data_IF_489703435113
#
_entry.id   IF_489703435113
#
_cell.length_a   1.000
_cell.length_b   1.000
_cell.length_c   1.000
_cell.angle_alpha   90.00
_cell.angle_beta   90.00
_cell.angle_gamma   90.00
#
_symmetry.space_group_name_H-M   'P 1'
#
loop_
_entity.id
_entity.type
_entity.pdbx_description
1 polymer ?
#
# COMPACT_ATOMS: atom_id res chain seq x y z
N UNK A 1 -3.00 -12.10 -13.24
CA UNK A 1 -4.04 -11.53 -13.08
C UNK A 1 -5.39 -12.09 -13.80
N UNK A 2 -5.77 -12.66 -14.69
CA UNK A 2 -6.72 -13.60 -15.02
C UNK A 2 -7.39 -13.80 -13.08
N UNK A 3 -6.64 -14.80 -12.55
CA UNK A 3 -7.29 -15.19 -11.35
C UNK A 3 -8.17 -14.39 -10.10
N UNK A 4 -6.87 -13.29 -10.21
CA UNK A 4 -7.46 -11.79 -9.51
C UNK A 4 -8.60 -11.42 -10.05
N UNK A 5 -8.90 -11.29 -11.35
CA UNK A 5 -9.57 -10.58 -12.08
C UNK A 5 -10.99 -11.29 -11.79
N UNK A 6 -11.49 -12.62 -11.83
CA UNK A 6 -12.41 -13.06 -11.52
C UNK A 6 -12.77 -13.56 -10.29
N UNK A 7 -11.66 -13.52 -9.34
CA UNK A 7 -11.99 -13.28 -8.21
C UNK A 7 -12.94 -11.88 -7.70
N UNK A 8 -12.55 -10.53 -8.13
CA UNK A 8 -12.88 -9.08 -8.42
C UNK A 8 -13.82 -9.40 -8.85
N UNK A 9 -14.30 -10.15 -9.73
CA UNK A 9 -15.70 -9.83 -10.40
C UNK A 9 -16.95 -10.60 -9.60
N UNK A 10 -16.49 -11.96 -8.69
CA UNK A 10 -17.46 -12.82 -7.99
C UNK A 10 -17.35 -11.92 -6.83
N UNK A 11 -16.73 -10.91 -6.09
CA UNK A 11 -16.65 -9.97 -4.86
C UNK A 11 -17.47 -9.01 -5.32
N UNK A 12 -17.75 -8.09 -6.48
CA UNK A 12 -18.61 -7.21 -6.85
C UNK A 12 -19.59 -7.90 -6.64
N UNK A 13 -20.17 -8.66 -7.17
CA UNK A 13 -21.40 -9.45 -7.43
C UNK A 13 -21.87 -9.42 -5.91
N UNK A 14 -21.17 -9.75 -4.80
CA UNK A 14 -22.18 -10.04 -3.68
C UNK A 14 -22.43 -8.91 -3.25
N UNK A 15 -23.62 -8.97 -2.84
CA UNK A 15 -24.65 -7.51 -1.77
C UNK A 15 -25.25 -8.69 -0.63
N UNK A 16 -24.66 -8.73 -0.09
CA UNK A 16 -24.59 -9.13 1.61
C UNK A 16 -25.69 -8.19 3.01
N UNK A 17 -26.55 -8.62 3.01
CA UNK A 17 -27.37 -7.87 4.13
C UNK A 17 -26.87 -7.33 5.35
N UNK A 18 -26.86 -6.38 6.26
CA UNK A 18 -25.98 -5.75 7.41
C UNK A 18 -26.93 -6.78 8.32
N UNK A 19 -25.46 -7.33 8.76
CA UNK A 19 -25.65 -8.32 9.92
C UNK A 19 -26.54 -7.60 11.55
N UNK A 20 -26.76 -7.94 12.23
CA UNK A 20 -27.58 -7.47 13.31
C UNK A 20 -26.19 -7.07 14.01
N UNK A 21 -26.56 -5.89 14.55
CA UNK A 21 -25.50 -4.89 15.28
C UNK A 21 -25.51 -5.58 16.80
N UNK A 22 -24.24 -5.61 17.00
CA UNK A 22 -23.75 -6.34 18.99
C UNK A 22 -24.46 -5.06 19.60
N UNK A 23 -24.77 -4.97 20.80
CA UNK A 23 -25.26 -3.95 21.48
C UNK A 23 -24.85 -2.85 21.67
N UNK A 24 -23.55 -3.18 21.45
CA UNK A 24 -22.15 -2.02 21.79
C UNK A 24 -22.22 -1.17 20.37
N UNK A 25 -22.80 -1.93 19.36
CA UNK A 25 -22.48 -1.04 18.19
C UNK A 25 -24.18 -0.04 18.10
N UNK A 26 -25.58 -0.96 18.84
CA UNK A 26 -25.89 -0.19 18.38
C UNK A 26 -26.51 1.46 19.60
N UNK A 27 -26.01 0.75 21.10
CA UNK A 27 -25.64 1.89 21.83
C UNK A 27 -25.18 3.40 21.01
N UNK A 28 -24.04 2.49 20.69
CA UNK A 28 -22.54 3.43 19.82
C UNK A 28 -23.76 4.23 18.68
N UNK A 29 -24.43 3.81 17.65
CA UNK A 29 -24.76 4.58 17.09
C UNK A 29 -26.01 5.55 17.35
N UNK A 30 -26.92 5.21 18.26
CA UNK A 30 -27.94 5.92 19.04
C UNK A 30 -27.46 6.92 19.34
N UNK A 31 -26.14 6.87 20.19
CA UNK A 31 -25.20 7.67 20.75
C UNK A 31 -24.89 9.49 20.05
N UNK A 32 -24.25 9.11 18.26
CA UNK A 32 -24.20 9.43 17.67
C UNK A 32 -24.94 10.50 17.28
N UNK A 33 -24.57 11.64 17.42
CA UNK A 33 -25.40 12.86 16.73
C UNK A 33 -25.13 13.88 15.64
N UNK A 34 -23.96 13.47 14.93
CA UNK A 34 -23.21 13.90 13.83
C UNK A 34 -23.14 12.39 12.94
N UNK A 35 -23.12 12.97 11.60
CA UNK A 35 -22.90 12.03 10.64
C UNK A 35 -21.04 12.44 10.57
N UNK A 36 -20.85 10.82 10.38
CA UNK A 36 -19.22 10.44 10.60
C UNK A 36 -18.36 11.04 9.35
N UNK A 37 -19.36 11.23 8.05
CA UNK A 37 -18.35 11.55 7.32
C UNK A 37 -18.29 12.91 6.79
N UNK A 38 -19.63 14.11 6.89
CA UNK A 38 -19.83 15.05 6.27
C UNK A 38 -19.67 16.12 7.61
N UNK A 39 -19.24 15.27 8.71
CA UNK A 39 -19.43 15.93 10.24
C UNK A 39 -21.06 16.82 10.53
N UNK A 40 -22.21 17.12 9.98
CA UNK A 40 -23.18 17.84 10.00
C UNK A 40 -24.14 17.18 11.08
N UNK A 41 -25.07 17.99 11.84
CA UNK A 41 -25.39 17.20 12.75
C UNK A 41 -26.70 17.13 12.77
N UNK A 42 -27.28 15.43 12.55
CA UNK A 42 -28.59 14.84 12.13
C UNK A 42 -29.75 16.06 12.34
N UNK A 43 -30.27 16.38 14.08
CA UNK A 43 -31.13 17.21 13.99
C UNK A 43 -30.85 18.56 13.61
N UNK A 44 -29.95 19.63 13.72
CA UNK A 44 -29.91 20.75 13.52
C UNK A 44 -30.16 20.74 12.08
N UNK A 45 -29.10 19.54 11.40
CA UNK A 45 -29.40 19.96 9.82
C UNK A 45 -30.46 19.03 9.08
N UNK A 46 -31.73 18.40 9.79
CA UNK A 46 -32.72 17.81 9.67
C UNK A 46 -32.44 16.59 8.66
N UNK A 47 -31.18 15.90 8.51
CA UNK A 47 -30.62 14.56 8.20
C UNK A 47 -31.05 13.33 8.55
N UNK A 48 -31.22 12.84 7.57
CA UNK A 48 -31.82 11.43 8.06
C UNK A 48 -30.39 10.17 8.23
N UNK A 49 -30.27 9.81 9.91
CA UNK A 49 -29.65 8.97 10.22
C UNK A 49 -29.92 7.50 9.39
N UNK A 50 -28.29 6.67 9.14
CA UNK A 50 -28.67 5.82 8.72
C UNK A 50 -27.24 4.59 9.10
N UNK A 51 -27.43 3.30 9.10
CA UNK A 51 -26.48 2.72 8.98
C UNK A 51 -26.02 1.85 8.30
N UNK A 52 -24.45 2.27 7.78
CA UNK A 52 -23.86 2.23 6.80
C UNK A 52 -22.95 0.73 6.90
N UNK A 53 -22.96 0.31 5.91
CA UNK A 53 -22.26 -1.49 6.27
C UNK A 53 -21.56 -1.94 4.81
N UNK A 54 -20.62 -2.68 5.29
CA UNK A 54 -20.22 -3.43 3.93
C UNK A 54 -21.16 -4.62 3.60
N UNK A 55 -20.93 -4.56 2.27
CA UNK A 55 -21.50 -5.05 1.37
C UNK A 55 -21.52 -6.44 0.78
N UNK A 56 -19.66 -6.64 0.72
CA UNK A 56 -19.48 -7.79 1.20
C UNK A 56 -19.00 -8.90 2.55
N UNK A 57 -19.32 -8.16 3.48
CA UNK A 57 -19.25 -8.62 4.98
C UNK A 57 -20.75 -8.82 5.76
N UNK A 58 -21.21 -7.99 5.54
CA UNK A 58 -22.63 -7.72 6.64
C UNK A 58 -22.24 -6.32 7.73
N UNK A 59 -20.80 -6.58 7.97
CA UNK A 59 -20.43 -5.80 9.07
C UNK A 59 -20.92 -4.20 8.81
N UNK A 60 -21.71 -3.67 10.12
CA UNK A 60 -21.34 -2.46 10.54
C UNK A 60 -20.59 -1.69 10.45
N UNK A 61 -20.46 -0.43 9.54
CA UNK A 61 -18.96 0.29 9.23
C UNK A 61 -19.21 1.22 10.35
N UNK A 62 -20.19 2.23 10.09
CA UNK A 62 -20.19 4.01 10.42
C UNK A 62 -21.82 4.49 10.47
N UNK A 63 -22.07 5.41 11.04
CA UNK A 63 -22.76 5.91 11.27
C UNK A 63 -23.22 7.22 10.55
N UNK A 64 -24.35 7.11 9.24
CA UNK A 64 -24.37 8.39 8.33
C UNK A 64 -25.25 9.19 8.02
N UNK A 65 -25.57 10.22 7.36
CA UNK A 65 -26.71 10.70 6.79
C UNK A 65 -26.60 9.72 5.40
N UNK A 66 -27.76 9.96 5.38
CA UNK A 66 -28.49 9.16 3.75
C UNK A 66 -27.88 9.67 2.48
N UNK A 67 -27.43 11.05 2.29
CA UNK A 67 -27.05 11.41 1.08
C UNK A 67 -25.09 11.19 0.89
N UNK A 68 -24.68 10.74 2.50
CA UNK A 68 -23.28 10.73 2.51
C UNK A 68 -23.28 9.19 2.24
N UNK A 69 -24.26 8.48 2.83
CA UNK A 69 -24.01 6.69 2.34
C UNK A 69 -24.22 6.85 0.78
N UNK A 70 -25.08 7.21 0.11
CA UNK A 70 -25.35 7.00 -0.93
C UNK A 70 -24.15 7.48 -2.00
N UNK A 71 -23.01 8.65 -1.40
CA UNK A 71 -21.97 8.65 -2.17
C UNK A 71 -20.69 7.70 -1.52
N UNK A 72 -20.99 6.46 -0.74
CA UNK A 72 -20.26 5.62 -0.76
C UNK A 72 -19.68 4.79 -1.99
N UNK A 73 -18.76 4.36 -2.71
CA UNK A 73 -18.88 3.73 -3.78
C UNK A 73 -17.76 2.77 -2.95
N UNK A 74 -17.68 1.54 -3.55
CA UNK A 74 -16.89 0.66 -3.79
C UNK A 74 -15.62 0.82 -4.69
N UNK A 75 -14.51 1.11 -4.29
CA UNK A 75 -13.23 1.47 -5.45
C UNK A 75 -13.28 0.43 -7.10
N UNK A 76 -13.44 1.37 -8.10
CA UNK A 76 -13.13 0.12 -9.11
C UNK A 76 -11.86 -0.04 -9.25
N UNK A 77 -10.80 0.20 -8.68
CA UNK A 77 -9.83 -0.24 -8.66
C UNK A 77 -8.75 -0.40 -7.85
N UNK A 78 -7.04 -0.80 -7.58
CA UNK A 78 -6.44 -1.13 -7.00
C UNK A 78 -5.62 -0.45 -7.31
N UNK A 79 -4.93 0.96 -6.46
CA UNK A 79 -3.77 1.75 -7.20
C UNK A 79 -2.21 0.85 -6.28
N UNK A 80 -1.28 0.83 -7.85
CA UNK A 80 -0.01 -0.09 -6.95
C UNK A 80 0.87 1.85 -7.22
N UNK A 81 1.09 1.65 -5.87
CA UNK A 81 2.23 3.04 -6.27
C UNK A 81 3.98 2.34 -6.46
N UNK A 82 4.71 3.33 -7.64
CA UNK A 82 5.42 3.26 -7.32
C UNK A 82 6.35 4.18 -7.04
N UNK A 83 7.63 4.48 -6.61
CA UNK A 83 8.47 5.94 -6.59
C UNK A 83 9.80 5.85 -7.38
N UNK A 84 9.55 6.54 -8.62
CA UNK A 84 9.97 6.90 -9.49
C UNK A 84 9.53 5.62 -10.83
N UNK A 85 8.38 5.63 -11.06
CA UNK A 85 7.68 4.39 -12.27
C UNK A 85 8.20 5.04 -13.03
N UNK A 86 8.87 5.78 -13.70
CA UNK A 86 9.12 6.49 -15.50
C UNK A 86 10.28 5.13 -15.30
N UNK A 87 10.86 4.35 -14.41
CA UNK A 87 12.23 3.94 -14.65
C UNK A 87 11.84 2.30 -14.87
N UNK A 88 10.66 2.03 -14.18
CA UNK A 88 10.17 0.76 -14.92
C UNK A 88 8.98 0.41 -15.69
N UNK A 89 8.31 1.67 -15.86
CA UNK A 89 7.26 1.63 -16.27
C UNK A 89 6.87 0.61 -17.88
N UNK A 90 8.26 0.64 -18.45
CA UNK A 90 8.60 0.19 -19.32
C UNK A 90 8.17 -1.45 -19.68
N UNK A 91 9.22 -1.49 -18.94
CA UNK A 91 9.38 -3.00 -18.40
C UNK A 91 6.86 -3.96 -18.03
N UNK A 92 6.89 -3.05 -17.46
CA UNK A 92 5.41 -3.25 -17.26
C UNK A 92 4.67 -3.06 -17.65
N UNK A 93 4.20 -1.88 -18.54
CA UNK A 93 3.58 -1.60 -19.70
C UNK A 93 3.69 -2.75 -20.62
N UNK A 94 5.27 -3.24 -20.92
CA UNK A 94 5.29 -4.27 -22.14
C UNK A 94 4.41 -5.96 -21.83
N UNK A 95 4.73 -6.47 -20.57
CA UNK A 95 4.37 -7.38 -19.88
C UNK A 95 2.95 -7.35 -19.97
N UNK A 96 2.13 -6.09 -19.87
CA UNK A 96 0.84 -5.83 -19.12
C UNK A 96 0.04 -5.57 -20.96
N UNK A 97 0.70 -5.67 -22.38
CA UNK A 97 0.63 -5.21 -23.52
C UNK A 97 0.15 -6.75 -23.76
N UNK A 98 0.37 -8.06 -23.53
CA UNK A 98 0.36 -8.86 -24.24
C UNK A 98 -1.46 -10.08 -24.17
N UNK A 99 -2.42 -8.90 -23.58
CA UNK A 99 -3.47 -9.28 -23.68
C UNK A 99 -4.28 -8.33 -24.22
N UNK A 100 -5.59 -8.72 -24.87
CA UNK A 100 -6.60 -7.72 -25.57
C UNK A 100 -7.11 -6.73 -24.84
N UNK A 101 -6.94 -6.64 -23.39
CA UNK A 101 -7.68 -5.56 -22.22
C UNK A 101 -6.92 -4.24 -22.89
N UNK A 102 -7.62 -3.42 -22.69
CA UNK A 102 -7.08 -1.44 -23.11
C UNK A 102 -6.16 -1.61 -21.65
N UNK A 103 -5.31 -0.60 -22.20
CA UNK A 103 -4.20 -0.07 -21.48
C UNK A 103 -4.06 1.71 -21.45
N UNK A 104 -4.95 2.27 -20.02
CA UNK A 104 -5.12 3.59 -20.55
C UNK A 104 -3.86 4.26 -19.44
N UNK A 105 -3.37 5.13 -20.40
CA UNK A 105 -2.32 5.83 -19.94
C UNK A 105 -2.62 7.49 -19.61
N UNK A 106 -2.22 8.09 -18.71
CA UNK A 106 -1.76 9.33 -18.55
C UNK A 106 -0.32 10.07 -18.44
N UNK A 107 0.07 10.70 -20.28
CA UNK A 107 1.45 10.54 -20.32
C UNK A 107 1.76 11.64 -19.66
N UNK A 108 3.03 11.89 -19.58
CA UNK A 108 4.22 13.50 -19.02
C UNK A 108 4.63 13.65 -20.99
N UNK A 109 5.06 12.59 -21.30
CA UNK A 109 5.83 12.94 -22.54
C UNK A 109 5.22 11.84 -23.29
N UNK A 110 6.03 11.47 -24.38
CA UNK A 110 6.05 10.23 -25.10
C UNK A 110 6.87 9.15 -24.53
N UNK A 111 7.56 9.33 -23.37
CA UNK A 111 8.41 7.80 -22.63
C UNK A 111 7.89 8.11 -21.57
N UNK A 112 7.42 9.22 -20.51
CA UNK A 112 7.15 9.38 -19.19
C UNK A 112 5.60 9.29 -19.10
N UNK A 113 5.47 8.48 -18.22
CA UNK A 113 4.12 8.31 -17.70
C UNK A 113 3.58 8.49 -16.18
N UNK A 114 2.86 9.20 -15.92
CA UNK A 114 2.60 9.54 -14.56
C UNK A 114 1.76 8.92 -14.28
N UNK A 115 0.97 8.37 -15.06
CA UNK A 115 0.15 6.67 -14.23
C UNK A 115 -0.05 5.80 -15.76
N UNK A 116 -0.10 4.47 -15.16
CA UNK A 116 -0.99 4.16 -16.51
C UNK A 116 -2.03 2.53 -15.65
N UNK A 117 -3.28 2.32 -16.35
CA UNK A 117 -4.13 1.66 -15.71
C UNK A 117 -4.43 0.61 -17.01
N UNK A 118 -4.63 -0.68 -15.99
CA UNK A 118 -4.93 -1.96 -16.92
C UNK A 118 -6.18 -2.13 -16.42
N UNK A 119 -7.16 -2.85 -17.22
CA UNK A 119 -8.47 -3.51 -16.99
C UNK A 119 -8.32 -4.92 -16.65
N UNK A 120 -8.80 -5.19 -15.76
CA UNK A 120 -8.85 -7.01 -15.52
C UNK A 120 -9.74 -7.41 -15.28
N UNK A 121 -10.67 -6.99 -14.83
CA UNK A 121 -12.28 -7.38 -15.10
C UNK A 121 -12.98 -5.97 -15.01
N UNK A 122 -14.20 -6.73 -15.82
CA UNK A 122 -15.21 -4.98 -16.27
C UNK A 122 -15.24 -4.50 -14.77
N UNK A 123 -15.40 -3.34 -15.55
CA UNK A 123 -15.30 -1.97 -14.73
C UNK A 123 -14.30 -2.20 -13.48
N UNK A 124 -13.32 -2.74 -13.69
CA UNK A 124 -12.22 -3.00 -12.85
C UNK A 124 -10.68 -3.12 -13.31
N UNK A 125 -10.14 -1.75 -12.53
CA UNK A 125 -8.56 -1.74 -13.07
C UNK A 125 -7.78 -1.95 -12.19
N UNK A 126 -6.05 -2.18 -12.34
CA UNK A 126 -5.27 -2.13 -11.69
C UNK A 126 -4.40 -0.66 -12.11
N UNK A 127 -4.47 0.38 -10.94
CA UNK A 127 -3.58 1.59 -11.68
C UNK A 127 -2.54 1.91 -11.15
N UNK A 128 -1.43 2.44 -11.37
CA UNK A 128 0.10 2.32 -11.51
C UNK A 128 0.19 3.66 -11.55
N UNK A 129 1.01 4.21 -10.05
CA UNK A 129 0.70 5.41 -9.57
C UNK A 129 2.54 5.94 -9.33
N UNK A 130 2.98 6.78 -10.08
CA UNK A 130 4.08 7.78 -9.70
C UNK A 130 4.24 8.32 -8.81
N UNK A 131 4.26 8.04 -7.41
CA UNK A 131 4.53 8.63 -6.24
C UNK A 131 5.58 9.71 -5.91
N UNK A 132 6.68 9.44 -6.73
CA UNK A 132 7.73 10.91 -6.69
C UNK A 132 6.48 12.38 -7.78
N UNK A 133 5.83 11.91 -8.12
CA UNK A 133 5.38 13.46 -8.39
C UNK A 133 4.85 14.02 -8.31
N UNK A 134 4.16 13.13 -6.56
CA UNK A 134 3.73 14.54 -5.60
C UNK A 134 4.50 14.47 -4.68
N UNK A 135 5.55 13.74 -4.13
CA UNK A 135 6.64 13.93 -3.62
C UNK A 135 8.01 13.73 -3.90
N UNK A 136 8.69 15.02 -4.51
CA UNK A 136 9.45 15.01 -5.46
C UNK A 136 11.44 14.79 -4.74
N UNK A 137 11.01 14.11 -3.58
CA UNK A 137 12.58 13.43 -3.09
C UNK A 137 12.81 12.45 -2.79
N UNK A 138 14.21 11.69 -2.67
CA UNK A 138 14.23 10.27 -2.92
C UNK A 138 13.59 9.71 -1.59
N UNK A 139 13.50 8.37 -1.93
CA UNK A 139 12.71 7.59 -0.35
C UNK A 139 13.63 7.83 0.67
N UNK A 140 15.40 7.98 1.06
CA UNK A 140 15.87 8.10 1.94
C UNK A 140 15.41 9.03 2.89
N UNK A 141 15.56 10.43 1.88
CA UNK A 141 14.83 11.81 2.64
C UNK A 141 13.52 11.76 3.15
N UNK A 142 12.70 10.71 2.27
CA UNK A 142 11.30 10.83 2.67
C UNK A 142 11.18 10.27 4.05
N UNK A 143 11.69 8.61 4.34
CA UNK A 143 11.71 8.28 5.12
C UNK A 143 12.38 8.94 7.04
N UNK A 144 13.69 9.88 6.68
CA UNK A 144 13.75 10.37 7.57
C UNK A 144 12.96 11.48 8.36
N UNK A 145 12.29 12.14 7.13
CA UNK A 145 11.14 12.54 7.26
C UNK A 145 9.38 12.54 8.09
N UNK A 146 9.72 10.82 7.87
CA UNK A 146 8.47 10.22 8.84
C UNK A 146 8.34 10.67 10.13
N UNK A 147 7.28 10.51 10.71
CA UNK A 147 6.93 11.28 12.01
C UNK A 147 7.27 10.23 12.98
N UNK A 148 8.06 11.25 14.19
CA UNK A 148 8.52 10.28 14.98
C UNK A 148 7.38 9.67 16.45
N UNK A 149 6.33 10.65 16.31
CA UNK A 149 5.03 9.92 17.05
C UNK A 149 5.02 8.52 16.49
N UNK A 150 5.47 7.57 17.21
CA UNK A 150 5.05 6.26 16.68
C UNK A 150 3.66 5.68 16.26
N UNK A 151 2.64 6.57 16.93
CA UNK A 151 1.21 6.49 17.16
C UNK A 151 0.66 6.62 15.39
N UNK A 152 1.10 7.17 14.92
CA UNK A 152 0.59 7.71 13.66
C UNK A 152 0.85 6.42 12.69
N UNK A 153 1.63 5.29 13.04
CA UNK A 153 1.85 4.61 12.30
C UNK A 153 0.63 3.48 12.52
N UNK A 154 -0.69 3.90 12.60
CA UNK A 154 -1.46 2.79 12.77
C UNK A 154 -1.69 1.52 12.21
N UNK A 155 -1.69 1.49 10.62
CA UNK A 155 -1.33 0.33 10.58
C UNK A 155 -0.59 -0.67 10.35
N UNK A 156 0.72 0.08 10.37
CA UNK A 156 2.03 -0.93 10.68
C UNK A 156 1.79 -1.03 11.59
N UNK A 157 1.29 -0.82 12.81
CA UNK A 157 1.21 -0.97 14.23
C UNK A 157 0.65 -2.35 14.38
N UNK A 158 -0.32 -2.73 12.97
CA UNK A 158 -1.06 -3.74 13.75
C UNK A 158 -0.29 -5.29 13.14
N UNK A 159 0.42 -4.90 12.50
CA UNK A 159 1.56 -6.07 12.11
C UNK A 159 3.15 -6.22 12.91
N UNK A 160 3.61 -5.20 13.45
CA UNK A 160 4.43 -4.93 13.59
C UNK A 160 4.36 -4.86 15.02
N UNK A 161 5.49 -4.90 15.95
CA UNK A 161 5.75 -4.48 17.56
C UNK A 161 5.79 -2.89 17.63
N UNK A 162 5.63 -2.27 18.07
CA UNK A 162 6.49 -0.76 18.37
C UNK A 162 7.80 -0.95 19.21
N UNK A 163 8.08 -2.14 19.17
CA UNK A 163 10.24 -2.20 19.08
C UNK A 163 10.90 -2.60 17.77
N UNK A 164 9.73 -3.34 17.02
CA UNK A 164 9.97 -3.31 15.90
C UNK A 164 10.04 -2.15 14.84
N UNK A 165 9.03 -1.40 15.05
CA UNK A 165 8.69 -0.52 14.09
C UNK A 165 9.81 0.57 13.92
N UNK A 166 10.74 1.12 14.39
CA UNK A 166 12.38 2.07 14.46
C UNK A 166 13.01 1.08 12.84
N UNK A 167 12.81 -0.49 12.97
CA UNK A 167 13.31 -1.24 12.49
C UNK A 167 12.75 -0.57 10.61
N UNK A 168 11.24 -0.86 10.91
CA UNK A 168 10.66 -0.61 9.50
C UNK A 168 9.92 0.63 8.94
N UNK A 169 10.65 1.76 9.54
CA UNK A 169 10.26 3.12 9.37
C UNK A 169 11.45 3.57 8.94
N UNK A 170 12.36 3.38 9.22
CA UNK A 170 14.01 3.48 8.62
C UNK A 170 13.98 2.48 6.83
N UNK A 171 14.38 3.64 6.00
CA UNK A 171 15.30 2.50 4.58
C UNK A 171 16.05 1.57 5.32
N UNK A 172 16.02 0.41 4.12
CA UNK A 172 16.49 -0.42 4.49
C UNK A 172 17.70 -0.37 3.64
N UNK A 173 18.83 -1.29 3.56
CA UNK A 173 20.74 -1.10 2.56
C UNK A 173 20.00 -2.86 2.08
N UNK A 174 20.40 -2.86 0.84
CA UNK A 174 20.49 -4.25 -0.31
C UNK A 174 21.54 -3.81 -0.81
N UNK A 175 22.43 -5.37 -0.65
CA UNK A 175 24.04 -5.22 -1.42
C UNK A 175 23.40 -5.73 -2.92
N UNK A 176 23.33 -4.61 -3.65
CA UNK A 176 22.97 -4.47 -4.98
C UNK A 176 23.96 -5.42 -6.09
N UNK A 177 25.43 -5.15 -5.60
CA UNK A 177 26.92 -5.84 -6.83
C UNK A 177 26.51 -6.93 -6.60
N UNK A 178 26.32 -7.64 -5.05
CA UNK A 178 26.65 -9.16 -4.67
C UNK A 178 25.53 -9.61 -5.43
N UNK A 179 24.22 -8.96 -5.91
CA UNK A 179 23.39 -10.15 -6.45
C UNK A 179 23.86 -9.94 -8.24
N UNK A 180 24.68 -10.39 -8.62
CA UNK A 180 24.49 -10.36 -9.95
C UNK A 180 24.24 -11.58 -10.54
N UNK A 181 23.51 -12.56 -10.24
CA UNK A 181 22.63 -13.72 -10.28
C UNK A 181 21.24 -14.00 -9.27
N UNK A 182 20.36 -14.62 -10.26
CA UNK A 182 18.81 -15.19 -9.42
C UNK A 182 19.38 -16.06 -8.01
N UNK A 183 20.29 -16.93 -8.33
CA UNK A 183 20.47 -18.00 -7.24
C UNK A 183 21.01 -17.20 -6.23
N UNK A 184 21.73 -16.16 -6.02
CA UNK A 184 22.07 -15.42 -4.98
C UNK A 184 21.14 -15.12 -3.99
N UNK A 185 19.77 -14.57 -4.24
CA UNK A 185 18.44 -14.43 -3.74
C UNK A 185 17.99 -15.08 -3.06
N UNK A 186 18.56 -16.21 -3.44
CA UNK A 186 18.37 -17.33 -2.28
C UNK A 186 19.28 -17.92 -1.02
N UNK A 187 20.40 -16.90 -1.35
CA UNK A 187 21.23 -17.09 -0.34
C UNK A 187 20.71 -17.11 1.53
N UNK A 188 21.48 -17.86 2.01
CA UNK A 188 20.70 -17.60 3.40
C UNK A 188 21.15 -17.09 4.67
N UNK A 189 22.64 -15.82 4.12
CA UNK A 189 22.90 -15.53 5.00
C UNK A 189 23.00 -13.99 4.46
N UNK A 190 23.67 -13.17 5.53
CA UNK A 190 23.71 -11.71 5.04
C UNK A 190 25.28 -11.65 4.63
N UNK A 191 25.07 -11.00 3.41
CA UNK A 191 26.35 -11.09 2.67
C UNK A 191 27.44 -9.85 4.05
N UNK A 192 28.85 -9.88 4.02
CA UNK A 192 29.69 -9.20 4.37
C UNK A 192 29.59 -7.80 4.01
N UNK A 193 30.02 -6.58 5.12
CA UNK A 193 29.83 -5.60 5.03
C UNK A 193 30.53 -4.77 3.71
N UNK A 194 31.72 -5.60 3.28
CA UNK A 194 32.81 -5.53 2.10
C UNK A 194 31.65 -5.40 0.41
N UNK A 195 30.21 -6.30 1.06
CA UNK A 195 29.85 -7.01 -0.28
C UNK A 195 28.81 -5.95 -0.69
N UNK A 196 28.31 -5.10 0.47
CA UNK A 196 27.35 -3.93 -0.30
C UNK A 196 28.54 -2.63 -0.76
N UNK A 197 29.15 -3.04 -0.82
CA UNK A 197 29.85 -1.55 -2.06
C UNK A 197 28.97 -1.31 -3.58
N UNK A 198 28.93 -0.17 -3.37
CA UNK A 198 28.04 0.32 -4.28
C UNK A 198 28.84 1.18 -5.44
N UNK A 199 28.94 0.62 -6.76
CA UNK A 199 29.94 1.04 -7.83
C UNK A 199 29.51 2.19 -8.11
N UNK A 200 28.32 2.89 -8.14
CA UNK A 200 27.45 4.60 -8.76
C UNK A 200 27.95 5.21 -7.71
N UNK A 201 28.59 5.10 -6.42
CA UNK A 201 29.07 6.25 -5.81
C UNK A 201 30.39 5.71 -5.15
N UNK A 202 31.22 4.53 -5.59
CA UNK A 202 32.32 4.11 -5.49
C UNK A 202 32.64 3.99 -3.68
N UNK A 203 31.72 3.76 -3.01
CA UNK A 203 31.42 4.07 -1.82
C UNK A 203 31.30 2.42 -0.66
N UNK A 204 32.11 2.64 -0.14
CA UNK A 204 30.92 1.31 1.02
C UNK A 204 29.90 1.41 1.68
N UNK A 205 29.09 0.82 2.49
CA UNK A 205 28.25 1.27 3.22
C UNK A 205 28.90 1.79 4.70
N UNK A 206 28.19 2.04 5.53
CA UNK A 206 28.19 2.56 7.02
C UNK A 206 28.19 1.56 7.84
N UNK A 207 29.09 2.01 8.83
CA UNK A 207 29.03 0.90 10.07
C UNK A 207 27.40 0.96 10.68
N UNK A 208 26.72 2.27 10.78
CA UNK A 208 25.27 2.71 11.09
C UNK A 208 24.01 1.28 10.41
N UNK A 209 24.49 1.48 9.18
CA UNK A 209 23.60 1.18 7.87
C UNK A 209 23.60 -0.80 7.95
N UNK A 210 25.09 -0.94 8.04
CA UNK A 210 25.42 -2.65 8.17
C UNK A 210 24.55 -3.08 9.61
N UNK A 211 24.89 -2.43 10.46
CA UNK A 211 24.48 -2.46 11.68
C UNK A 211 22.83 -2.63 11.57
N UNK A 212 22.29 -2.00 11.21
CA UNK A 212 20.85 -1.60 10.76
C UNK A 212 20.32 -3.30 10.05
N UNK A 213 21.10 -3.76 9.07
CA UNK A 213 20.88 -4.47 8.26
C UNK A 213 21.15 -6.13 9.34
N UNK A 214 22.08 -6.09 10.19
CA UNK A 214 21.97 -7.32 10.93
C UNK A 214 20.83 -7.10 11.95
N UNK A 215 20.42 -6.38 11.78
CA UNK A 215 19.13 -6.25 13.10
C UNK A 215 18.21 -6.59 12.47
N UNK A 216 17.97 -5.92 11.24
CA UNK A 216 16.66 -6.28 10.79
C UNK A 216 17.11 -7.83 10.26
N UNK A 217 18.29 -8.40 9.79
CA UNK A 217 18.51 -10.13 9.61
C UNK A 217 17.95 -10.96 10.39
N UNK A 218 18.83 -10.62 12.33
CA UNK A 218 18.09 -10.92 12.90
C UNK A 218 16.27 -10.75 13.73
N UNK A 219 15.89 -9.80 14.12
CA UNK A 219 14.68 -9.10 14.85
C UNK A 219 13.70 -9.92 13.39
N UNK A 220 14.15 -10.36 12.33
CA UNK A 220 12.46 -10.92 11.72
C UNK A 220 12.98 -12.13 10.96
N UNK A 221 14.17 -12.75 11.77
CA UNK A 221 14.70 -14.30 11.83
C UNK A 221 14.80 -14.07 9.73
N UNK A 222 15.13 -13.43 9.21
CA UNK A 222 15.17 -13.40 7.58
C UNK A 222 16.39 -14.87 7.37
N UNK A 223 15.48 -15.42 6.47
CA UNK A 223 15.95 -16.50 5.85
C UNK A 223 16.67 -16.56 4.95
N UNK A 224 16.55 -15.69 3.46
CA UNK A 224 17.00 -15.66 2.68
C UNK A 224 17.35 -14.23 1.71
N UNK A 225 18.33 -13.87 1.30
CA UNK A 225 18.48 -12.34 0.47
C UNK A 225 16.89 -11.56 -0.39
N UNK A 226 16.48 -13.02 -0.94
CA UNK A 226 15.52 -11.66 -1.41
C UNK A 226 14.49 -11.15 -0.16
N UNK A 227 14.41 -11.79 1.05
CA UNK A 227 13.29 -11.68 2.10
C UNK A 227 13.80 -10.16 2.45
N UNK A 228 14.61 -9.99 2.84
CA UNK A 228 15.36 -8.35 3.07
C UNK A 228 15.22 -7.41 2.18
N UNK A 229 15.07 -7.95 0.71
CA UNK A 229 14.47 -7.11 -0.23
C UNK A 229 13.02 -5.88 0.23
N UNK A 230 12.44 -6.93 1.08
CA UNK A 230 11.12 -6.03 1.60
C UNK A 230 11.02 -4.80 2.45
N UNK A 231 12.42 -4.79 3.07
CA UNK A 231 12.64 -3.79 3.57
C UNK A 231 13.57 -2.28 3.25
N UNK A 232 13.38 -2.42 1.70
CA UNK A 232 14.70 -1.25 0.92
C UNK A 232 13.72 -0.37 0.36
#
# INVERSE_FOLDING_TARGET
MIDIGNNIKTLYKTNTPMNKLSEKEEKNFQRIKRCEKCSKHFKKNNLIKVRDHCHFTGKYRQCLCLECNFQITNPSFIPIFFHNLSYDSHFIIRELGCDDHNIQVIPNSSEKYISFSKEIAYKFSIKFVDTFRFMSESLSKLAEKLSEDKSRFRETLKIFSTKALDLVTRKGVFPYEYVDSWSKLDDTFLPSKLEFYNSLTDEGISDEDYKHAENIWQTFDIKTIVNIAIFI
#
